data_IF_994910065902
#
_entry.id   IF_994910065902
#
_cell.length_a   1.000
_cell.length_b   1.000
_cell.length_c   1.000
_cell.angle_alpha   90.00
_cell.angle_beta   90.00
_cell.angle_gamma   90.00
#
_symmetry.space_group_name_H-M   'P 1'
#
loop_
_entity.id
_entity.type
_entity.pdbx_description
1 polymer ?
#
# COMPACT_ATOMS: atom_id res chain seq x y z
N UNK A 1 -21.45 4.79 8.91
CA UNK A 1 -21.83 3.71 8.85
C UNK A 1 -22.97 4.54 7.19
N UNK A 2 -22.59 3.49 6.23
CA UNK A 2 -23.72 3.06 5.28
C UNK A 2 -24.98 2.72 4.83
N UNK A 3 -25.40 1.90 5.69
CA UNK A 3 -26.30 0.94 6.18
C UNK A 3 -27.42 2.49 6.61
N UNK A 4 -26.65 3.06 7.91
CA UNK A 4 -27.37 4.42 8.76
C UNK A 4 -27.61 5.37 7.75
N UNK A 5 -27.04 5.71 7.20
CA UNK A 5 -26.55 6.96 6.18
C UNK A 5 -26.16 7.74 7.35
N UNK A 6 -25.17 7.31 8.57
CA UNK A 6 -24.17 7.92 9.83
C UNK A 6 -23.04 8.15 9.77
N UNK A 7 -22.75 8.94 10.21
CA UNK A 7 -21.28 9.98 10.08
C UNK A 7 -20.77 10.22 11.71
N UNK A 8 -19.70 9.57 12.33
CA UNK A 8 -19.03 9.76 13.32
C UNK A 8 -17.27 10.63 13.48
N UNK A 9 -16.89 11.55 13.89
CA UNK A 9 -15.48 11.21 13.02
C UNK A 9 -15.00 10.83 14.68
N UNK A 10 -14.43 9.60 13.78
CA UNK A 10 -13.31 8.99 14.98
C UNK A 10 -12.09 9.59 15.20
N UNK A 11 -11.29 10.66 14.29
CA UNK A 11 -9.89 11.31 14.63
C UNK A 11 -10.18 12.65 13.82
N UNK A 12 -9.41 13.73 15.10
CA UNK A 12 -9.83 14.61 14.65
C UNK A 12 -8.19 15.38 14.12
N UNK A 13 -7.85 16.00 12.79
CA UNK A 13 -6.89 16.55 12.34
C UNK A 13 -6.70 17.89 12.96
N UNK A 14 -5.30 18.00 13.44
CA UNK A 14 -4.86 19.44 14.32
C UNK A 14 -4.23 20.18 13.12
N UNK A 15 -4.15 19.79 11.99
CA UNK A 15 -3.37 20.31 10.21
C UNK A 15 -2.24 20.20 9.24
N UNK A 16 -1.91 18.84 10.28
CA UNK A 16 -0.51 18.69 10.03
C UNK A 16 -0.31 17.32 9.76
N UNK A 17 -1.71 16.74 9.74
CA UNK A 17 -1.64 15.14 9.24
C UNK A 17 -2.49 15.02 8.12
N UNK A 18 -1.33 14.47 7.54
CA UNK A 18 -1.41 13.78 5.64
C UNK A 18 -1.86 12.60 5.36
N UNK A 19 -1.76 11.89 6.29
CA UNK A 19 -2.63 10.44 5.98
C UNK A 19 -2.38 9.92 7.57
N UNK A 20 -3.91 8.80 7.32
CA UNK A 20 -4.13 7.63 8.10
C UNK A 20 -4.15 6.45 7.67
N UNK A 21 -3.41 5.84 8.60
CA UNK A 21 -3.78 4.44 8.69
C UNK A 21 -4.67 3.31 9.12
N UNK A 22 -5.20 2.18 8.95
CA UNK A 22 -6.06 1.16 9.66
C UNK A 22 -5.12 -0.22 9.61
N UNK A 23 -5.40 -1.04 10.62
CA UNK A 23 -4.76 -2.63 10.66
C UNK A 23 -6.34 -3.14 9.84
N UNK A 24 -5.87 -4.33 9.79
CA UNK A 24 -6.70 -5.13 9.30
C UNK A 24 -8.27 -5.14 10.00
N UNK A 25 -8.54 -5.33 11.03
CA UNK A 25 -9.38 -5.03 11.77
C UNK A 25 -10.13 -3.49 12.07
N UNK A 26 -9.50 -2.73 11.24
CA UNK A 26 -10.16 -1.20 11.01
C UNK A 26 -10.23 -0.27 12.36
N UNK A 27 -8.74 -0.74 13.39
CA UNK A 27 -8.59 0.24 13.79
C UNK A 27 -7.52 1.28 13.43
N UNK A 28 -8.20 2.53 13.71
CA UNK A 28 -6.84 3.71 13.09
C UNK A 28 -5.52 3.60 13.99
N UNK A 29 -4.62 3.35 13.64
CA UNK A 29 -3.34 2.93 14.08
C UNK A 29 -2.15 3.31 13.96
N UNK A 30 -2.31 4.17 12.58
CA UNK A 30 -1.09 4.58 11.77
C UNK A 30 -1.51 6.11 11.70
N UNK A 31 -0.96 6.98 11.73
CA UNK A 31 -0.48 8.06 10.93
C UNK A 31 0.52 8.83 10.17
N UNK A 32 0.58 10.08 9.59
CA UNK A 32 1.74 10.36 8.55
C UNK A 32 1.06 12.03 8.81
N UNK A 33 2.28 12.85 9.30
CA UNK A 33 2.75 14.04 9.47
C UNK A 33 3.60 14.52 8.35
N UNK A 34 3.80 15.76 7.83
CA UNK A 34 4.51 16.72 7.55
C UNK A 34 4.41 18.10 8.10
N UNK A 35 5.90 18.61 8.44
CA UNK A 35 5.93 20.15 8.19
C UNK A 35 6.41 20.76 6.72
N UNK A 36 6.19 20.54 5.87
CA UNK A 36 6.96 20.67 4.35
C UNK A 36 7.84 20.65 4.32
N UNK A 37 9.09 20.11 5.23
CA UNK A 37 10.47 19.77 4.81
C UNK A 37 10.93 18.64 5.59
N UNK A 38 10.09 17.99 6.47
CA UNK A 38 10.38 16.54 7.01
C UNK A 38 8.68 15.94 7.56
N UNK A 39 8.90 15.07 7.04
CA UNK A 39 7.73 13.39 7.10
C UNK A 39 7.83 12.71 8.44
N UNK A 40 6.61 12.66 9.12
CA UNK A 40 6.96 11.40 10.53
C UNK A 40 6.02 10.95 10.19
N UNK A 41 6.45 9.33 10.77
CA UNK A 41 5.41 8.28 10.93
C UNK A 41 5.13 8.06 12.56
N UNK A 42 3.80 8.22 12.72
CA UNK A 42 2.92 7.97 13.91
C UNK A 42 2.32 6.65 14.22
N UNK A 43 2.75 6.52 15.39
CA UNK A 43 2.11 4.96 15.42
C UNK A 43 1.53 5.04 17.05
N UNK A 44 0.22 4.32 17.52
CA UNK A 44 -0.23 3.79 18.45
C UNK A 44 -0.36 2.55 18.64
N UNK A 45 -0.44 2.25 19.52
CA UNK A 45 -0.59 0.23 19.57
C UNK A 45 -2.64 -0.01 19.73
N UNK A 46 -2.99 1.41 20.29
CA UNK A 46 -4.59 1.11 20.56
C UNK A 46 -5.27 1.99 20.35
N UNK A 47 -6.28 2.12 20.14
CA UNK A 47 -6.94 3.49 19.70
C UNK A 47 -7.40 4.27 20.77
N UNK A 48 -7.41 3.78 22.07
CA UNK A 48 -6.90 4.56 23.38
C UNK A 48 -5.93 5.39 23.43
N UNK A 49 -4.76 5.12 22.92
CA UNK A 49 -3.06 5.73 22.96
C UNK A 49 -3.11 7.04 22.41
N UNK A 50 -2.47 7.70 22.19
CA UNK A 50 -1.95 8.59 22.26
C UNK A 50 -1.20 8.37 20.65
N UNK A 51 -1.43 8.97 19.70
CA UNK A 51 -0.13 9.17 18.59
C UNK A 51 1.65 9.70 18.69
N UNK A 52 2.00 8.70 18.66
CA UNK A 52 3.45 8.94 18.80
C UNK A 52 3.99 9.20 17.70
N UNK A 53 5.60 10.26 17.20
CA UNK A 53 5.88 10.10 16.21
C UNK A 53 6.98 8.70 16.52
N UNK A 54 7.07 7.82 15.51
CA UNK A 54 8.39 6.74 15.59
C UNK A 54 9.12 6.80 14.45
N UNK A 55 8.89 7.78 13.88
CA UNK A 55 10.60 7.57 12.77
C UNK A 55 10.31 9.17 11.88
N UNK A 56 10.94 9.66 12.02
CA UNK A 56 11.12 11.64 10.94
C UNK A 56 11.90 10.90 9.96
N UNK A 57 11.67 11.72 8.38
CA UNK A 57 13.13 11.37 7.88
C UNK A 57 12.46 12.60 7.10
N UNK A 58 13.82 13.14 6.42
CA UNK A 58 13.85 15.00 5.82
C UNK A 58 13.25 14.26 4.31
N UNK A 59 13.28 15.31 3.34
CA UNK A 59 12.73 15.35 2.25
C UNK A 59 13.36 14.23 1.35
N UNK A 60 14.54 14.20 1.27
CA UNK A 60 15.28 12.94 0.66
C UNK A 60 15.28 11.55 0.80
N UNK A 61 14.72 11.22 2.12
CA UNK A 61 14.46 9.69 2.32
C UNK A 61 13.35 9.53 2.64
N UNK A 62 12.59 8.52 1.83
CA UNK A 62 10.96 8.91 1.93
C UNK A 62 10.52 6.90 2.73
N UNK A 63 10.10 6.74 3.92
CA UNK A 63 8.89 5.78 4.48
C UNK A 63 7.68 5.58 4.46
N UNK A 64 7.17 5.47 3.24
CA UNK A 64 5.79 5.39 3.24
C UNK A 64 5.21 4.19 4.06
N UNK A 65 3.87 4.09 4.75
CA UNK A 65 3.55 2.99 5.16
C UNK A 65 2.19 2.65 4.44
N UNK A 66 2.46 1.39 3.89
CA UNK A 66 1.43 0.80 2.75
C UNK A 66 0.30 0.27 3.73
N UNK A 67 0.73 -1.06 4.04
CA UNK A 67 -0.71 -1.54 5.26
C UNK A 67 0.01 -1.96 6.11
N UNK A 68 -0.70 -2.90 7.12
CA UNK A 68 -0.39 -3.92 8.10
C UNK A 68 -0.34 -5.37 7.71
N UNK A 69 0.97 -5.80 8.25
CA UNK A 69 1.22 -7.28 8.32
C UNK A 69 -0.41 -7.95 8.91
N UNK A 70 -1.00 -9.02 7.96
CA UNK A 70 -1.94 -10.03 8.05
C UNK A 70 -2.33 -10.04 10.01
N UNK A 71 -1.45 -10.06 10.47
CA UNK A 71 -1.27 -10.40 12.19
C UNK A 71 -1.31 -9.08 12.97
N UNK A 72 -1.34 -7.89 11.87
CA UNK A 72 -1.41 -6.57 12.34
C UNK A 72 -0.35 -5.80 13.85
N UNK A 73 1.10 -6.79 13.29
CA UNK A 73 2.13 -6.53 14.63
C UNK A 73 3.05 -5.65 13.64
N UNK A 74 3.69 -5.64 12.42
CA UNK A 74 4.17 -4.90 11.51
C UNK A 74 3.17 -4.29 10.61
N UNK A 75 3.94 -2.76 9.59
CA UNK A 75 3.97 -2.83 8.68
C UNK A 75 4.71 -3.44 7.38
N UNK A 76 4.01 -3.40 6.37
CA UNK A 76 5.15 -2.93 4.68
C UNK A 76 4.99 -1.70 4.56
N UNK A 77 6.15 -0.91 4.37
CA UNK A 77 6.75 0.29 3.82
C UNK A 77 6.96 0.29 2.47
N UNK A 78 6.84 0.94 1.65
CA UNK A 78 8.02 1.87 0.46
C UNK A 78 8.95 2.24 0.75
N UNK A 79 10.77 2.48 0.79
CA UNK A 79 11.12 2.87 1.65
C UNK A 79 12.70 2.96 0.80
N UNK A 80 13.37 4.03 1.25
CA UNK A 80 14.41 4.52 0.24
C UNK A 80 15.37 4.75 0.82
N UNK A 81 15.50 4.35 2.27
CA UNK A 81 16.15 4.79 3.29
C UNK A 81 17.19 3.86 3.11
N UNK A 82 19.02 4.58 3.29
CA UNK A 82 20.14 3.90 3.24
C UNK A 82 20.22 3.39 1.55
N UNK A 83 19.32 3.77 0.64
CA UNK A 83 19.34 3.30 -0.69
C UNK A 83 19.40 4.04 -1.79
N UNK A 84 19.07 3.93 -3.15
CA UNK A 84 18.77 4.70 -4.22
C UNK A 84 17.65 4.69 -4.23
N UNK A 85 17.06 3.21 -4.26
CA UNK A 85 15.83 3.15 -4.92
C UNK A 85 15.04 2.81 -3.94
N UNK A 86 13.71 2.98 -4.42
CA UNK A 86 12.37 2.83 -3.42
C UNK A 86 12.36 0.95 -3.64
N UNK A 87 12.37 0.44 -2.14
CA UNK A 87 11.88 -0.89 -2.18
C UNK A 87 11.29 -1.27 -0.81
N UNK A 88 10.35 -2.50 -0.94
CA UNK A 88 9.47 -2.83 0.13
C UNK A 88 9.67 -3.99 1.36
N UNK A 89 9.79 -3.44 2.37
CA UNK A 89 9.95 -3.74 3.55
C UNK A 89 9.02 -4.35 4.66
N UNK A 90 9.01 -5.33 5.05
CA UNK A 90 8.39 -5.47 6.53
C UNK A 90 9.29 -4.29 7.49
N UNK A 91 8.40 -3.48 8.47
CA UNK A 91 9.20 -3.13 9.29
C UNK A 91 8.02 -2.86 10.92
N UNK A 92 9.39 -2.68 11.68
CA UNK A 92 9.12 -3.51 12.93
C UNK A 92 8.48 -2.08 13.76
N UNK A 93 7.24 -1.57 13.89
CA UNK A 93 6.75 -0.54 15.23
C UNK A 93 7.42 -0.39 16.11
N UNK A 94 7.66 -1.52 16.84
CA UNK A 94 8.19 -0.97 18.12
C UNK A 94 9.82 -0.31 18.16
N UNK A 95 10.51 -1.59 17.54
CA UNK A 95 11.79 -0.48 16.75
C UNK A 95 12.18 -0.22 16.11
N UNK A 96 11.05 1.06 14.92
CA UNK A 96 10.79 1.58 14.04
C UNK A 96 11.94 1.24 13.01
N UNK A 97 11.99 -0.10 12.68
CA UNK A 97 13.66 -0.56 11.86
C UNK A 97 12.78 -1.02 10.31
N UNK A 98 13.73 -0.84 9.76
CA UNK A 98 13.57 -1.93 8.87
C UNK A 98 13.86 -3.56 8.80
N UNK A 99 13.18 -4.63 8.95
CA UNK A 99 12.93 -5.85 9.05
C UNK A 99 13.38 -6.39 7.56
N UNK A 100 12.15 -7.51 7.06
CA UNK A 100 12.63 -8.62 6.31
C UNK A 100 12.53 -7.84 4.48
N UNK A 101 13.35 -7.86 3.83
CA UNK A 101 12.97 -7.10 2.30
C UNK A 101 12.45 -7.99 1.73
N UNK A 102 11.57 -7.44 1.41
CA UNK A 102 9.61 -8.15 0.45
C UNK A 102 10.23 -8.02 -1.03
N UNK A 103 10.59 -7.10 -1.77
CA UNK A 103 11.04 -7.06 -2.89
C UNK A 103 11.45 -5.83 -3.19
N UNK A 104 12.56 -5.69 -3.92
CA UNK A 104 13.46 -4.79 -4.80
C UNK A 104 13.62 -4.74 -6.35
N UNK A 105 13.67 -4.02 -6.84
CA UNK A 105 13.99 -3.63 -8.41
C UNK A 105 15.64 -3.23 -8.60
N UNK A 106 16.49 -3.72 -9.03
CA UNK A 106 18.05 -3.23 -9.40
C UNK A 106 17.88 -2.07 -10.58
N UNK A 107 17.23 -1.64 -11.12
CA UNK A 107 16.98 -0.43 -12.24
C UNK A 107 15.60 0.84 -11.94
N UNK A 108 14.91 0.29 -11.20
CA UNK A 108 13.34 1.00 -10.71
C UNK A 108 13.01 1.15 -9.34
N UNK A 109 12.32 2.55 -8.97
CA UNK A 109 11.95 2.62 -8.03
C UNK A 109 10.60 1.46 -7.91
N UNK A 110 10.03 0.81 -6.71
CA UNK A 110 8.76 -0.17 -6.25
C UNK A 110 7.96 0.77 -6.04
N UNK A 111 6.84 0.49 -6.66
CA UNK A 111 5.83 1.78 -6.90
C UNK A 111 4.47 1.47 -6.15
N UNK A 112 4.32 0.03 -5.22
CA UNK A 112 3.16 -0.20 -4.60
C UNK A 112 2.88 -1.74 -4.01
N UNK A 113 2.35 -2.69 -3.10
CA UNK A 113 2.12 -3.74 -2.79
C UNK A 113 0.93 -4.20 -2.78
N UNK A 114 0.63 -5.23 -3.45
CA UNK A 114 -0.74 -5.88 -3.36
C UNK A 114 -1.51 -6.88 -2.82
N UNK A 115 -2.13 -7.21 -2.36
CA UNK A 115 -2.45 -8.06 -1.12
C UNK A 115 -4.20 -9.14 -1.74
N UNK A 116 -4.26 -10.17 -1.06
CA UNK A 116 -5.40 -10.96 -0.92
C UNK A 116 -6.13 -10.64 0.44
N UNK A 117 -7.43 -10.11 0.65
CA UNK A 117 -7.72 -9.47 2.46
C UNK A 117 -8.11 -10.99 2.83
N UNK A 118 -8.83 -11.57 1.60
CA UNK A 118 -9.49 -12.96 2.20
C UNK A 118 -8.69 -14.23 2.28
N UNK A 119 -7.34 -14.24 1.83
CA UNK A 119 -6.46 -15.38 1.64
C UNK A 119 -5.41 -15.01 2.78
N UNK A 120 -5.48 -13.72 2.91
CA UNK A 120 -4.25 -13.58 3.93
C UNK A 120 -2.81 -13.78 3.19
N UNK A 121 -2.66 -13.30 2.13
CA UNK A 121 -1.53 -13.16 1.07
C UNK A 121 -0.80 -12.11 0.31
N UNK A 122 0.01 -12.23 0.33
CA UNK A 122 0.74 -10.60 -0.71
C UNK A 122 0.57 -11.41 -2.24
N UNK A 123 0.27 -10.57 -2.94
CA UNK A 123 -0.18 -10.96 -4.41
C UNK A 123 0.64 -10.61 -5.30
N UNK A 124 1.34 -9.30 -5.41
CA UNK A 124 2.02 -8.83 -6.00
C UNK A 124 2.50 -7.64 -5.80
N UNK A 125 4.10 -6.50 -6.69
CA UNK A 125 4.63 -5.66 -6.44
C UNK A 125 4.54 -5.08 -7.89
N UNK A 126 4.11 -3.96 -7.82
CA UNK A 126 4.30 -3.05 -8.95
C UNK A 126 5.19 -2.02 -9.11
N UNK A 127 5.96 -1.76 -10.43
CA UNK A 127 6.64 -1.15 -10.51
C UNK A 127 7.15 -0.58 -12.17
N UNK A 128 7.75 0.47 -12.92
CA UNK A 128 7.39 0.73 -13.51
C UNK A 128 8.98 0.69 -14.47
N UNK A 129 9.04 -0.06 -15.49
CA UNK A 129 9.70 0.33 -16.41
C UNK A 129 9.36 1.36 -17.89
N UNK A 130 8.98 0.59 -19.51
CA UNK A 130 8.38 1.45 -20.57
C UNK A 130 7.42 1.41 -19.80
N UNK A 131 6.60 0.30 -19.05
CA UNK A 131 5.59 0.00 -19.00
C UNK A 131 5.19 -0.17 -17.44
N UNK A 132 4.10 0.02 -16.90
CA UNK A 132 3.69 -0.83 -15.88
C UNK A 132 3.90 -2.18 -16.03
N UNK A 133 4.83 -2.82 -14.56
CA UNK A 133 4.80 -4.05 -14.42
C UNK A 133 4.16 -4.47 -13.21
N UNK A 134 3.87 -6.12 -13.21
CA UNK A 134 3.60 -6.43 -11.69
C UNK A 134 4.68 -7.86 -11.67
N UNK A 135 4.97 -7.97 -10.32
CA UNK A 135 6.08 -9.09 -9.88
C UNK A 135 4.95 -9.97 -9.40
N UNK A 136 4.35 -11.07 -9.69
CA UNK A 136 3.72 -11.71 -8.63
C UNK A 136 4.27 -12.79 -7.87
N UNK A 137 3.49 -12.62 -6.29
CA UNK A 137 3.61 -13.98 -5.62
C UNK A 137 2.53 -14.44 -5.51
N UNK A 138 2.08 -14.70 -6.15
CA UNK A 138 0.75 -15.17 -6.41
C UNK A 138 0.21 -15.67 -7.49
N UNK A 139 0.52 -17.13 -7.72
CA UNK A 139 0.29 -17.16 -8.86
C UNK A 139 -1.91 -17.30 -9.05
N UNK A 140 -2.41 -17.43 -8.28
CA UNK A 140 -3.78 -17.07 -8.86
C UNK A 140 -4.07 -15.77 -9.68
N UNK A 141 -3.40 -14.50 -8.92
CA UNK A 141 -3.54 -13.49 -9.09
C UNK A 141 -2.39 -13.31 -10.97
N UNK A 142 -1.03 -14.03 -11.16
CA UNK A 142 -1.18 -14.12 -12.45
C UNK A 142 -1.62 -14.92 -13.39
N UNK A 143 -2.08 -15.77 -12.86
CA UNK A 143 -3.24 -16.68 -13.88
C UNK A 143 -4.47 -15.14 -14.52
N UNK A 144 -5.41 -14.90 -13.43
CA UNK A 144 -6.24 -14.04 -14.03
C UNK A 144 -5.65 -12.75 -14.92
N UNK A 145 -4.61 -12.12 -14.25
CA UNK A 145 -4.02 -10.91 -15.17
C UNK A 145 -3.42 -11.48 -16.50
N UNK A 146 -2.47 -12.66 -16.93
CA UNK A 146 -2.86 -13.42 -18.11
C UNK A 146 -3.65 -13.86 -18.54
N UNK A 147 -4.90 -13.81 -17.89
CA UNK A 147 -6.05 -14.32 -18.54
C UNK A 147 -6.93 -12.96 -19.66
N UNK A 148 -6.91 -11.69 -18.30
CA UNK A 148 -7.44 -10.41 -18.97
C UNK A 148 -6.51 -10.06 -19.86
N UNK A 149 -5.25 -10.19 -19.92
CA UNK A 149 -4.14 -9.80 -21.38
C UNK A 149 -4.61 -10.70 -22.66
N UNK A 150 -4.47 -11.76 -22.49
CA UNK A 150 -5.44 -12.75 -23.61
C UNK A 150 -6.43 -12.22 -24.21
N UNK A 151 -7.59 -11.56 -23.53
CA UNK A 151 -9.02 -11.46 -23.57
C UNK A 151 -8.91 -10.01 -24.10
N UNK A 152 -8.31 -8.57 -23.88
CA UNK A 152 -8.09 -7.82 -23.95
C UNK A 152 -6.80 -7.34 -24.43
N UNK A 153 -6.18 -7.65 -25.80
CA UNK A 153 -5.25 -7.72 -27.12
C UNK A 153 -5.20 -6.36 -27.52
N UNK A 154 -3.95 -5.47 -27.13
CA UNK A 154 -4.17 -4.06 -27.60
C UNK A 154 -3.87 -3.33 -26.33
N UNK A 155 -4.57 -4.04 -25.42
CA UNK A 155 -4.79 -2.93 -23.89
C UNK A 155 -3.58 -3.22 -23.01
N UNK A 156 -3.49 -2.13 -21.99
CA UNK A 156 -3.07 -1.99 -20.83
C UNK A 156 -4.29 -2.48 -19.49
N UNK A 157 -3.79 -3.05 -18.95
CA UNK A 157 -5.03 -4.12 -18.01
C UNK A 157 -4.75 -3.87 -16.72
N UNK A 158 -5.59 -3.17 -15.86
CA UNK A 158 -5.43 -3.11 -14.26
C UNK A 158 -6.38 -3.59 -13.66
N UNK A 159 -6.35 -4.63 -12.89
CA UNK A 159 -7.15 -4.98 -11.74
C UNK A 159 -7.83 -4.21 -10.82
N UNK A 160 -8.55 -3.28 -10.38
CA UNK A 160 -7.98 -2.24 -9.44
C UNK A 160 -9.21 -2.48 -7.92
N UNK A 161 -9.74 -3.13 -7.97
CA UNK A 161 -10.55 -3.63 -7.32
C UNK A 161 -10.88 -5.07 -7.14
N UNK A 162 -11.51 -5.95 -5.93
CA UNK A 162 -11.98 -7.31 -5.65
C UNK A 162 -12.99 -6.71 -5.16
N UNK A 163 -14.10 -7.82 -4.69
CA UNK A 163 -15.63 -7.70 -4.34
C UNK A 163 -14.89 -8.71 -2.92
N UNK A 164 -15.69 -8.62 -1.84
CA UNK A 164 -14.91 -8.94 -0.38
C UNK A 164 -14.45 -10.63 -0.44
N UNK A 165 -16.01 -11.66 -0.82
CA UNK A 165 -15.16 -12.94 -1.55
C UNK A 165 -14.04 -12.77 -2.46
N UNK A 166 -13.84 -12.14 -3.24
CA UNK A 166 -13.14 -12.08 -4.31
C UNK A 166 -13.63 -12.94 -5.23
N UNK A 167 -14.73 -13.12 -5.95
CA UNK A 167 -15.43 -13.62 -6.90
C UNK A 167 -16.01 -13.03 -8.04
N UNK A 168 -15.65 -11.16 -7.56
CA UNK A 168 -15.78 -10.23 -8.52
C UNK A 168 -14.50 -9.27 -8.77
N UNK A 169 -14.29 -8.94 -9.88
CA UNK A 169 -13.24 -7.34 -10.10
C UNK A 169 -13.37 -6.33 -10.90
N UNK A 170 -13.34 -5.30 -10.39
CA UNK A 170 -13.18 -4.52 -11.29
C UNK A 170 -11.65 -4.35 -12.55
N UNK A 171 -12.10 -4.20 -13.53
CA UNK A 171 -10.43 -4.16 -14.38
C UNK A 171 -11.08 -2.22 -15.10
N UNK A 172 -9.84 -2.32 -15.89
CA UNK A 172 -9.95 -1.03 -16.48
C UNK A 172 -8.83 -1.30 -17.47
N UNK A 173 -9.19 -0.72 -18.77
CA UNK A 173 -8.35 -1.59 -19.71
C UNK A 173 -8.39 -0.24 -20.71
N UNK A 174 -7.41 0.34 -21.20
CA UNK A 174 -6.62 1.55 -21.55
C UNK A 174 -5.37 1.47 -22.36
N UNK A 175 -5.64 2.35 -23.22
CA UNK A 175 -4.28 2.69 -24.54
C UNK A 175 -4.17 4.09 -24.64
N UNK A 176 -2.99 4.01 -25.39
CA UNK A 176 -2.91 5.35 -26.39
C UNK A 176 -3.85 5.98 -27.02
N UNK A 177 -4.88 4.62 -27.61
CA UNK A 177 -5.75 4.88 -29.05
C UNK A 177 -7.14 5.24 -27.81
N UNK A 178 -7.29 4.62 -26.72
CA UNK A 178 -8.54 4.72 -25.93
C UNK A 178 -8.21 5.48 -24.74
N UNK A 179 -9.73 6.02 -24.00
CA UNK A 179 -10.32 6.55 -23.34
C UNK A 179 -10.11 5.91 -22.35
N UNK A 180 -10.04 4.62 -22.15
CA UNK A 180 -10.23 3.37 -20.77
C UNK A 180 -11.33 2.96 -21.11
N UNK A 181 -11.96 1.51 -20.78
CA UNK A 181 -13.08 1.11 -20.38
C UNK A 181 -13.02 0.15 -19.27
#
# INVERSE_FOLDING_TARGET
NINEGTMEMIAENPGNISGWGTDHDGKLRIATTSDGVNTSLLYRDKESDDFKPILTTDFKVSVVPLFFTFDNKSLYVASNRGRDKTAIFEFDLKKAEEGKLIFEHDEVDVSGLSYSKKRKVLTGVNYTLAKKKVFFFDSLRENIQNKLDKQLPGYEVDITSFSRDETKAIVVAYSDKSRGE
#
